data_IF_638324463791
#
_entry.id   IF_638324463791
#
_cell.length_a   1.000
_cell.length_b   1.000
_cell.length_c   1.000
_cell.angle_alpha   90.00
_cell.angle_beta   90.00
_cell.angle_gamma   90.00
#
_symmetry.space_group_name_H-M   'P 1'
#
loop_
_entity.id
_entity.type
_entity.pdbx_description
1 polymer ?
#
# COMPACT_ATOMS: atom_id res chain seq x y z
N UNK A 1 -11.93 90.06 -22.44
CA UNK A 1 -10.94 89.22 -22.74
C UNK A 1 -10.71 87.97 -21.38
N UNK A 2 -11.14 88.27 -20.30
CA UNK A 2 -11.61 86.80 -19.33
C UNK A 2 -12.27 86.08 -19.54
N UNK A 3 -13.64 86.09 -19.73
CA UNK A 3 -14.47 85.09 -20.26
C UNK A 3 -13.77 83.69 -20.89
N UNK A 4 -13.06 84.77 -22.22
CA UNK A 4 -12.55 83.34 -22.76
C UNK A 4 -11.39 82.55 -22.88
N UNK A 5 -10.62 83.10 -21.74
CA UNK A 5 -9.76 82.11 -21.20
C UNK A 5 -10.09 80.86 -20.26
N UNK A 6 -11.24 81.42 -19.60
CA UNK A 6 -11.89 80.42 -18.92
C UNK A 6 -12.69 79.22 -19.49
N UNK A 7 -13.14 79.79 -20.49
CA UNK A 7 -14.15 78.79 -21.70
C UNK A 7 -12.93 77.81 -21.95
N UNK A 8 -11.91 78.21 -22.33
CA UNK A 8 -10.66 77.40 -23.46
C UNK A 8 -9.85 76.62 -22.12
N UNK A 9 -10.12 77.17 -21.19
CA UNK A 9 -9.34 76.16 -20.15
C UNK A 9 -10.16 74.97 -19.69
N UNK A 10 -11.28 75.43 -19.63
CA UNK A 10 -12.47 74.32 -19.18
C UNK A 10 -12.20 73.15 -20.52
N UNK A 11 -12.74 73.64 -21.58
CA UNK A 11 -12.33 73.09 -22.70
C UNK A 11 -10.98 71.98 -22.80
N UNK A 12 -10.25 72.30 -22.18
CA UNK A 12 -8.51 71.41 -22.17
C UNK A 12 -9.00 70.77 -21.44
N UNK A 13 -9.55 71.25 -20.26
CA UNK A 13 -9.47 70.05 -18.84
C UNK A 13 -10.19 68.86 -18.98
N UNK A 14 -11.63 69.38 -19.78
CA UNK A 14 -12.77 67.57 -20.40
C UNK A 14 -11.71 67.31 -21.24
N UNK A 15 -10.59 67.62 -22.52
CA UNK A 15 -10.11 66.87 -22.90
C UNK A 15 -9.11 66.14 -22.74
N UNK A 16 -8.41 66.51 -21.69
CA UNK A 16 -7.59 65.76 -21.02
C UNK A 16 -8.25 64.43 -19.94
N UNK A 17 -9.53 64.75 -19.28
CA UNK A 17 -9.91 63.95 -18.57
C UNK A 17 -10.94 63.15 -19.52
N UNK A 18 -11.32 63.22 -20.75
CA UNK A 18 -11.45 62.21 -22.07
C UNK A 18 -10.51 61.26 -22.54
N UNK A 19 -8.95 62.17 -22.51
CA UNK A 19 -7.71 61.31 -22.92
C UNK A 19 -7.45 60.45 -22.07
N UNK A 20 -7.32 60.73 -20.54
CA UNK A 20 -6.74 59.76 -19.64
C UNK A 20 -7.85 58.69 -19.13
N UNK A 21 -9.17 59.03 -19.37
CA UNK A 21 -10.41 58.15 -19.66
C UNK A 21 -10.05 56.81 -20.56
N UNK A 22 -9.81 57.62 -21.78
CA UNK A 22 -9.53 56.25 -22.93
C UNK A 22 -7.82 55.95 -22.88
N UNK A 23 -7.14 56.25 -21.97
CA UNK A 23 -5.91 55.50 -21.62
C UNK A 23 -6.40 54.20 -20.50
N UNK A 24 -7.35 54.09 -20.26
CA UNK A 24 -7.32 52.96 -19.16
C UNK A 24 -8.24 51.72 -20.04
N UNK A 25 -8.73 51.96 -21.20
CA UNK A 25 -9.24 51.31 -22.00
C UNK A 25 -8.07 50.33 -22.08
N UNK A 26 -7.38 49.31 -21.20
CA UNK A 26 -6.89 48.07 -21.44
C UNK A 26 -7.15 47.15 -22.61
N UNK A 27 -6.83 47.33 -23.93
CA UNK A 27 -7.68 46.12 -24.96
C UNK A 27 -7.35 44.76 -24.49
N UNK A 28 -8.76 44.80 -24.43
CA UNK A 28 -8.96 43.59 -24.27
C UNK A 28 -8.89 42.69 -25.34
N UNK A 29 -7.48 42.10 -25.37
CA UNK A 29 -6.86 41.13 -25.99
C UNK A 29 -7.37 39.68 -25.90
N UNK A 30 -8.75 39.54 -26.09
CA UNK A 30 -9.18 38.06 -25.01
C UNK A 30 -8.40 37.45 -26.84
N UNK A 31 -7.37 37.13 -26.97
CA UNK A 31 -6.53 35.77 -26.99
C UNK A 31 -6.98 34.97 -26.52
N UNK A 32 -7.99 33.99 -26.43
CA UNK A 32 -7.88 33.24 -25.46
C UNK A 32 -6.94 32.31 -25.76
N UNK A 33 -5.96 32.27 -25.53
CA UNK A 33 -4.36 31.28 -26.28
C UNK A 33 -4.45 30.19 -25.33
N UNK A 34 -4.91 28.74 -25.81
CA UNK A 34 -5.32 27.80 -25.14
C UNK A 34 -4.16 27.32 -24.12
N UNK A 35 -4.10 27.28 -22.69
CA UNK A 35 -2.79 27.03 -21.74
C UNK A 35 -2.75 25.42 -22.21
N UNK A 36 -1.80 25.17 -22.30
CA UNK A 36 -0.94 23.91 -22.94
C UNK A 36 -0.67 23.51 -21.04
N UNK A 37 -0.58 21.91 -21.12
CA UNK A 37 -0.95 21.22 -20.23
C UNK A 37 1.11 21.17 -19.68
N UNK A 38 1.34 21.28 -18.65
CA UNK A 38 2.92 21.58 -17.80
C UNK A 38 3.11 20.59 -16.36
N UNK A 39 3.85 20.21 -16.29
CA UNK A 39 4.15 19.54 -14.91
C UNK A 39 3.42 18.06 -15.11
N UNK A 40 3.64 17.65 -16.79
CA UNK A 40 3.59 16.54 -17.15
C UNK A 40 4.22 15.07 -16.36
N UNK A 41 3.81 14.10 -15.53
CA UNK A 41 4.57 13.05 -14.94
C UNK A 41 3.77 12.20 -15.04
N UNK A 42 4.65 10.55 -15.30
CA UNK A 42 4.09 9.37 -14.76
C UNK A 42 4.23 8.37 -13.67
N UNK A 43 3.16 8.35 -12.93
CA UNK A 43 2.80 7.41 -11.52
C UNK A 43 2.72 6.02 -12.29
N UNK A 44 3.71 5.23 -12.26
CA UNK A 44 3.66 3.74 -12.54
C UNK A 44 4.01 3.10 -11.21
N UNK A 45 3.06 2.29 -10.83
CA UNK A 45 3.49 1.07 -9.95
C UNK A 45 3.06 -0.19 -10.04
N UNK A 46 3.29 -1.28 -9.89
CA UNK A 46 3.31 -2.98 -10.83
C UNK A 46 2.82 -2.64 -12.26
N UNK A 47 3.32 -1.78 -12.94
CA UNK A 47 2.87 -1.46 -14.04
C UNK A 47 1.56 -0.84 -14.15
N UNK A 48 0.65 -0.22 -13.20
CA UNK A 48 -0.47 0.35 -13.48
C UNK A 48 -0.08 1.68 -13.49
N UNK A 49 -0.23 2.30 -14.95
CA UNK A 49 0.09 3.55 -15.02
C UNK A 49 -0.47 4.70 -15.41
N UNK A 50 -0.85 5.95 -14.13
CA UNK A 50 -0.88 6.88 -14.53
C UNK A 50 -0.62 8.37 -15.38
N UNK A 51 -0.69 8.53 -15.78
CA UNK A 51 -0.04 10.49 -16.85
C UNK A 51 -0.75 11.43 -15.98
N UNK A 52 -0.27 12.40 -15.51
CA UNK A 52 -1.01 13.67 -14.85
C UNK A 52 0.01 14.89 -15.10
N UNK A 53 -0.72 15.87 -15.31
CA UNK A 53 -0.42 17.22 -15.59
C UNK A 53 -1.16 18.52 -15.02
N UNK A 54 -1.35 19.48 -15.52
CA UNK A 54 -1.43 20.66 -14.90
C UNK A 54 -2.09 21.55 -16.43
N UNK A 55 -2.53 22.47 -15.89
CA UNK A 55 -3.67 23.03 -15.14
C UNK A 55 -5.05 22.27 -15.22
N UNK A 56 -5.98 22.37 -14.32
CA UNK A 56 -7.35 22.23 -14.94
C UNK A 56 -7.82 22.76 -15.51
N UNK A 57 -8.49 22.14 -16.71
CA UNK A 57 -9.23 23.37 -18.01
C UNK A 57 -10.11 23.50 -17.80
N UNK A 58 -10.36 25.16 -17.99
CA UNK A 58 -11.60 26.26 -17.59
C UNK A 58 -12.84 25.88 -18.86
N UNK A 59 -12.51 26.38 -20.30
CA UNK A 59 -13.21 26.54 -21.22
C UNK A 59 -12.47 25.72 -22.81
N UNK A 60 -11.92 24.52 -22.03
CA UNK A 60 -10.83 23.45 -23.09
C UNK A 60 -11.23 22.20 -22.18
N UNK A 61 -10.43 21.67 -23.35
CA UNK A 61 -10.48 19.81 -23.26
C UNK A 61 -9.22 19.47 -23.38
N UNK A 62 -8.66 18.18 -22.83
CA UNK A 62 -7.27 17.60 -23.39
C UNK A 62 -7.83 16.08 -23.82
N UNK A 63 -7.06 16.37 -25.06
CA UNK A 63 -7.14 14.52 -25.55
C UNK A 63 -5.72 14.69 -25.40
N UNK A 64 -5.30 12.93 -24.68
CA UNK A 64 -4.03 12.61 -24.65
C UNK A 64 -4.06 11.42 -25.88
N UNK A 65 -2.45 12.09 -26.05
CA UNK A 65 -2.24 10.67 -27.52
C UNK A 65 -1.32 10.12 -27.05
N UNK A 66 -0.89 8.97 -27.51
CA UNK A 66 0.36 7.91 -27.29
C UNK A 66 0.92 7.38 -28.12
N UNK A 67 2.37 7.45 -27.81
CA UNK A 67 3.05 6.33 -28.84
C UNK A 67 4.11 5.88 -28.57
N UNK A 68 4.62 4.58 -28.51
CA UNK A 68 5.80 4.10 -28.64
C UNK A 68 6.81 4.35 -29.78
N UNK A 69 7.99 4.13 -29.31
CA UNK A 69 9.76 4.26 -30.31
C UNK A 69 8.69 3.58 -31.73
N UNK A 70 8.23 2.35 -31.64
CA UNK A 70 7.80 1.03 -33.24
C UNK A 70 6.33 1.31 -33.18
N UNK A 71 5.56 2.39 -32.37
CA UNK A 71 4.23 2.38 -32.61
C UNK A 71 3.58 3.57 -33.31
N UNK A 72 2.53 3.88 -33.94
CA UNK A 72 1.71 4.55 -34.10
C UNK A 72 0.91 5.51 -32.72
N UNK A 73 0.69 6.75 -33.10
CA UNK A 73 -0.01 7.69 -32.59
C UNK A 73 -1.50 7.14 -32.16
N UNK A 74 -2.27 6.65 -30.43
CA UNK A 74 -3.11 6.56 -30.32
C UNK A 74 -3.75 7.29 -29.14
N UNK A 75 -4.74 7.85 -29.83
CA UNK A 75 -5.97 8.27 -28.68
C UNK A 75 -6.11 7.83 -27.37
N UNK A 76 -6.17 8.17 -25.99
CA UNK A 76 -6.68 6.98 -24.77
C UNK A 76 -7.83 8.28 -24.01
N UNK A 77 -7.53 9.23 -23.25
CA UNK A 77 -8.15 10.10 -23.22
C UNK A 77 -8.45 11.49 -24.02
N UNK A 78 -10.21 11.20 -24.03
CA UNK A 78 -10.27 11.70 -25.72
C UNK A 78 -11.22 12.79 -24.87
N UNK A 79 -11.73 14.44 -25.20
CA UNK A 79 -12.20 15.45 -24.39
C UNK A 79 -12.46 15.40 -23.24
N UNK A 80 -11.31 15.22 -22.43
CA UNK A 80 -11.43 14.89 -21.13
C UNK A 80 -10.57 16.27 -19.82
N UNK A 81 -11.53 16.96 -19.00
CA UNK A 81 -11.51 17.57 -18.26
C UNK A 81 -10.85 17.61 -16.83
N UNK A 82 -10.21 16.13 -16.92
CA UNK A 82 -9.67 15.76 -15.48
C UNK A 82 -7.79 16.08 -16.14
N UNK A 83 -7.03 16.14 -15.16
CA UNK A 83 -5.38 15.93 -15.20
C UNK A 83 -4.85 14.83 -14.95
N UNK A 84 -5.95 13.73 -14.87
CA UNK A 84 -4.73 12.55 -15.52
C UNK A 84 -5.78 11.39 -15.92
N UNK A 85 -4.71 10.53 -16.56
CA UNK A 85 -5.40 9.56 -17.95
C UNK A 85 -5.00 8.62 -17.15
N UNK A 86 -5.69 7.36 -17.08
CA UNK A 86 -5.02 5.96 -17.13
C UNK A 86 -4.96 5.54 -18.37
N UNK A 87 -3.08 5.05 -18.49
CA UNK A 87 -2.77 4.93 -19.61
C UNK A 87 -1.98 3.20 -19.85
N UNK A 88 -2.37 2.51 -19.23
CA UNK A 88 -1.96 1.57 -18.57
C UNK A 88 -2.22 0.68 -19.84
N UNK A 89 -3.42 0.26 -20.30
CA UNK A 89 -3.42 -0.68 -21.17
C UNK A 89 -2.71 -0.59 -22.63
N UNK A 90 -2.48 0.88 -22.77
CA UNK A 90 -1.42 1.36 -23.94
C UNK A 90 0.00 1.04 -23.92
N UNK A 91 0.42 0.38 -22.74
CA UNK A 91 1.79 0.28 -22.46
C UNK A 91 2.12 -1.14 -22.29
N UNK A 92 1.45 -2.14 -22.45
CA UNK A 92 1.89 -3.60 -23.27
C UNK A 92 3.08 -4.05 -23.38
N UNK A 93 3.71 -3.24 -24.16
CA UNK A 93 5.01 -3.56 -24.63
C UNK A 93 6.05 -2.88 -23.29
N UNK A 94 6.72 -3.41 -22.24
CA UNK A 94 6.85 -2.89 -21.34
C UNK A 94 7.91 -2.36 -21.18
N UNK A 95 9.24 -2.99 -22.40
CA UNK A 95 10.29 -2.85 -22.86
C UNK A 95 10.64 -1.65 -23.64
N UNK A 96 9.66 -0.97 -24.50
CA UNK A 96 9.53 0.01 -25.28
C UNK A 96 9.20 1.14 -24.59
N UNK A 97 9.72 2.28 -25.28
CA UNK A 97 10.19 3.95 -24.62
C UNK A 97 8.84 4.46 -25.21
N UNK A 98 7.68 5.04 -24.57
CA UNK A 98 7.02 5.46 -24.87
C UNK A 98 6.42 7.41 -24.11
N UNK A 99 6.33 8.14 -25.46
CA UNK A 99 6.25 9.34 -25.46
C UNK A 99 5.00 9.68 -25.40
N UNK A 100 4.12 10.62 -24.48
CA UNK A 100 2.36 11.13 -24.63
C UNK A 100 2.59 12.81 -25.13
N UNK A 101 1.59 13.12 -25.74
CA UNK A 101 0.92 14.13 -26.28
C UNK A 101 -0.08 14.92 -25.51
N UNK A 102 -0.44 15.29 -25.13
CA UNK A 102 -1.27 16.33 -24.40
C UNK A 102 -1.97 17.43 -24.83
N UNK A 103 -2.67 17.16 -25.98
CA UNK A 103 -3.89 18.25 -26.29
C UNK A 103 -4.74 19.24 -26.42
N UNK A 104 -4.22 20.61 -25.93
CA UNK A 104 -5.53 21.37 -25.53
C UNK A 104 -6.23 21.49 -26.81
N UNK A 105 -7.86 21.33 -26.71
CA UNK A 105 -8.85 21.44 -27.69
C UNK A 105 -10.32 22.57 -27.03
N UNK A 106 -10.66 23.45 -28.20
CA UNK A 106 -11.64 23.96 -27.56
C UNK A 106 -13.02 23.21 -27.91
N UNK A 107 -13.92 23.49 -26.82
CA UNK A 107 -15.16 22.90 -27.01
C UNK A 107 -15.85 23.28 -27.79
N UNK A 108 -16.05 24.53 -28.44
CA UNK A 108 -16.67 24.77 -29.87
C UNK A 108 -15.86 24.83 -31.23
N UNK A 109 -15.35 23.78 -31.38
CA UNK A 109 -14.92 23.32 -33.05
C UNK A 109 -13.72 24.60 -33.21
N UNK A 110 -12.36 24.20 -33.31
CA UNK A 110 -11.57 25.17 -34.08
C UNK A 110 -11.54 25.42 -35.44
N UNK A 111 -11.39 26.26 -35.49
CA UNK A 111 -10.94 26.60 -37.02
C UNK A 111 -10.09 25.32 -37.65
N UNK A 112 -10.51 24.19 -38.84
CA UNK A 112 -10.54 23.58 -39.21
C UNK A 112 -8.71 23.38 -40.19
N UNK A 113 -8.36 24.70 -39.85
CA UNK A 113 -7.03 24.90 -40.20
C UNK A 113 -5.62 25.07 -38.98
N UNK A 114 -5.99 25.16 -37.99
CA UNK A 114 -5.12 25.58 -36.99
C UNK A 114 -4.84 24.31 -36.25
N UNK A 115 -3.13 23.94 -35.57
CA UNK A 115 -2.85 22.29 -35.27
C UNK A 115 -3.42 22.79 -33.81
N UNK A 116 -3.93 22.34 -32.74
CA UNK A 116 -3.98 22.21 -31.63
C UNK A 116 -2.57 22.50 -31.20
N UNK A 117 -2.64 23.20 -29.93
CA UNK A 117 -0.90 23.04 -28.74
C UNK A 117 -1.36 21.98 -28.33
N UNK A 118 -0.35 21.51 -27.77
CA UNK A 118 -0.19 20.34 -27.24
C UNK A 118 1.20 20.30 -26.46
N UNK A 119 1.10 19.45 -25.16
CA UNK A 119 2.74 19.50 -24.42
C UNK A 119 3.11 18.20 -24.49
N UNK A 120 4.28 17.57 -24.41
CA UNK A 120 5.08 16.77 -24.59
C UNK A 120 5.32 15.91 -23.28
N UNK A 121 5.03 14.77 -23.06
CA UNK A 121 5.91 13.99 -21.53
C UNK A 121 7.17 13.61 -21.60
N UNK A 122 7.75 13.88 -20.88
CA UNK A 122 8.95 12.59 -20.58
C UNK A 122 8.51 11.58 -21.20
N UNK A 123 10.31 11.56 -21.63
CA UNK A 123 10.39 9.41 -22.33
C UNK A 123 9.74 8.88 -21.23
N UNK A 124 9.15 7.34 -21.26
CA UNK A 124 8.59 6.54 -19.98
C UNK A 124 8.54 5.07 -20.54
N UNK A 125 9.87 4.02 -20.15
CA UNK A 125 9.67 3.28 -20.28
C UNK A 125 9.37 2.12 -19.13
N UNK A 126 8.39 1.47 -19.08
CA UNK A 126 7.54 0.98 -18.13
C UNK A 126 8.76 -0.22 -17.14
N UNK A 127 9.29 -1.10 -18.23
CA UNK A 127 10.27 -2.02 -17.87
C UNK A 127 10.92 -1.47 -16.57
N UNK A 128 11.60 -0.10 -17.03
CA UNK A 128 12.62 0.61 -16.25
C UNK A 128 12.12 1.12 -15.11
N UNK A 129 11.03 1.79 -15.05
CA UNK A 129 10.85 3.07 -14.56
C UNK A 129 9.44 2.64 -13.40
N UNK A 130 8.64 1.89 -13.93
CA UNK A 130 7.45 1.35 -13.21
C UNK A 130 8.11 1.36 -11.49
N UNK A 131 7.66 2.04 -10.48
CA UNK A 131 7.73 1.34 -9.21
C UNK A 131 7.66 -0.17 -8.75
N UNK A 132 8.08 -0.70 -8.09
CA UNK A 132 7.78 -2.14 -7.77
C UNK A 132 6.91 -1.85 -6.13
N UNK A 133 5.78 -2.51 -6.22
CA UNK A 133 4.98 -2.28 -4.92
C UNK A 133 5.36 -3.32 -3.88
N UNK A 134 4.92 -3.11 -2.48
CA UNK A 134 5.65 -3.72 -1.71
C UNK A 134 5.10 -5.31 -1.83
N UNK A 135 5.96 -6.39 -1.41
CA UNK A 135 5.65 -7.59 -1.52
C UNK A 135 4.88 -8.10 -0.63
N UNK A 136 3.95 -9.00 -0.61
CA UNK A 136 3.27 -9.74 0.45
C UNK A 136 3.75 -11.10 0.97
N UNK A 137 3.72 -11.21 2.24
CA UNK A 137 4.02 -12.72 2.74
C UNK A 137 2.62 -13.72 2.61
N UNK A 138 2.85 -14.48 1.83
CA UNK A 138 1.43 -15.42 1.87
C UNK A 138 1.44 -16.43 3.20
N UNK A 139 2.77 -16.86 3.33
CA UNK A 139 2.78 -17.71 4.45
C UNK A 139 4.12 -18.30 5.06
N UNK A 140 4.09 -17.96 6.23
CA UNK A 140 5.16 -18.72 7.01
C UNK A 140 5.36 -19.80 7.86
N UNK A 141 6.06 -20.44 8.08
CA UNK A 141 6.11 -21.70 8.92
C UNK A 141 7.70 -21.64 9.55
N UNK A 142 7.74 -21.90 11.07
CA UNK A 142 8.68 -22.34 11.52
C UNK A 142 9.06 -23.70 12.09
N UNK A 143 9.78 -24.76 11.08
CA UNK A 143 9.53 -26.55 11.56
C UNK A 143 11.35 -26.46 12.10
N UNK A 144 11.46 -27.04 13.41
CA UNK A 144 12.07 -27.67 13.31
C UNK A 144 13.85 -26.91 13.43
N UNK A 145 13.70 -25.80 13.79
CA UNK A 145 14.94 -24.35 13.46
C UNK A 145 15.02 -24.13 12.07
N UNK A 146 13.89 -24.46 11.43
CA UNK A 146 13.95 -23.68 9.67
C UNK A 146 12.89 -22.81 9.31
N UNK A 147 13.33 -21.73 9.49
CA UNK A 147 11.99 -20.92 8.84
C UNK A 147 12.03 -20.76 7.37
N UNK A 148 10.54 -21.50 6.83
CA UNK A 148 10.08 -21.32 5.57
C UNK A 148 8.76 -20.13 5.55
N UNK A 149 9.47 -19.34 4.43
CA UNK A 149 8.85 -18.15 4.05
C UNK A 149 8.52 -18.12 2.37
N UNK A 150 7.10 -18.04 2.31
CA UNK A 150 6.56 -18.16 0.67
C UNK A 150 5.81 -16.62 0.63
N UNK A 151 6.58 -16.05 -0.18
CA UNK A 151 6.57 -14.63 -1.16
C UNK A 151 5.04 -14.73 -2.10
N UNK A 152 3.85 -13.49 -1.78
CA UNK A 152 3.26 -13.53 -2.77
C UNK A 152 3.78 -12.39 -3.86
N UNK A 153 3.65 -12.40 -5.05
CA UNK A 153 4.17 -11.78 -5.95
C UNK A 153 3.26 -10.94 -6.00
N UNK A 154 3.63 -9.67 -6.12
CA UNK A 154 2.66 -8.18 -6.76
C UNK A 154 2.21 -8.91 -8.21
N UNK A 155 1.21 -8.19 -8.27
CA UNK A 155 -0.28 -8.14 -9.46
C UNK A 155 -0.01 -7.31 -10.19
N UNK A 156 0.53 -7.14 -11.56
CA UNK A 156 -0.06 -6.48 -12.85
C UNK A 156 -1.23 -6.47 -13.58
N UNK A 157 -1.76 -5.32 -13.72
CA UNK A 157 -3.25 -5.13 -14.72
C UNK A 157 -2.86 -5.91 -15.94
N UNK A 158 -2.03 -6.21 -16.64
CA UNK A 158 -1.67 -6.95 -17.41
C UNK A 158 -2.44 -8.63 -17.00
N UNK A 159 -2.70 -9.29 -18.40
CA UNK A 159 -3.61 -10.59 -18.08
C UNK A 159 -3.11 -11.54 -19.57
N UNK A 160 -2.90 -13.18 -18.74
CA UNK A 160 -3.21 -13.91 -20.11
C UNK A 160 -4.21 -13.97 -20.35
N UNK A 161 -4.21 -15.05 -21.55
CA UNK A 161 -4.97 -15.60 -22.80
C UNK A 161 -6.20 -15.51 -21.61
N UNK A 162 -5.80 -16.55 -20.74
CA UNK A 162 -7.41 -17.13 -19.40
C UNK A 162 -7.64 -15.99 -19.18
N UNK A 163 -7.51 -14.65 -18.76
CA UNK A 163 -7.70 -13.77 -18.08
C UNK A 163 -7.66 -13.66 -16.90
N UNK A 164 -6.49 -14.41 -16.19
CA UNK A 164 -5.49 -14.59 -15.05
C UNK A 164 -4.68 -13.22 -15.28
N UNK A 165 -4.88 -12.84 -13.87
CA UNK A 165 -3.74 -11.36 -13.99
C UNK A 165 -2.26 -12.07 -13.63
N UNK A 166 -0.99 -11.46 -14.62
CA UNK A 166 0.11 -11.37 -14.24
C UNK A 166 0.91 -11.36 -13.38
N UNK A 167 1.50 -11.67 -12.19
CA UNK A 167 2.55 -10.87 -11.38
C UNK A 167 3.65 -10.52 -12.21
N UNK A 168 4.52 -10.15 -10.76
CA UNK A 168 5.51 -8.86 -11.34
C UNK A 168 6.49 -10.27 -12.11
N UNK A 169 6.43 -11.30 -11.42
CA UNK A 169 7.53 -12.14 -11.81
C UNK A 169 7.26 -12.78 -13.39
N UNK A 170 5.97 -12.97 -13.80
CA UNK A 170 5.84 -13.27 -14.98
C UNK A 170 6.61 -12.08 -16.65
N UNK A 171 6.69 -10.56 -15.92
CA UNK A 171 7.17 -9.99 -16.63
C UNK A 171 8.45 -9.83 -16.22
N UNK A 172 8.98 -9.79 -15.25
CA UNK A 172 10.54 -9.82 -14.92
C UNK A 172 11.60 -11.05 -14.65
N UNK A 173 10.63 -12.11 -14.75
CA UNK A 173 11.35 -13.70 -14.96
C UNK A 173 12.60 -13.20 -13.86
N UNK A 174 13.97 -14.00 -14.64
CA UNK A 174 15.37 -13.93 -13.67
C UNK A 174 15.69 -12.89 -13.75
N UNK A 175 15.29 -11.35 -13.70
CA UNK A 175 15.66 -10.35 -13.49
C UNK A 175 14.96 -9.89 -12.14
N UNK A 176 14.22 -10.74 -11.34
CA UNK A 176 13.52 -10.44 -10.16
C UNK A 176 14.08 -11.17 -9.08
N UNK A 177 14.17 -10.84 -8.20
CA UNK A 177 15.15 -11.64 -6.69
C UNK A 177 14.20 -10.67 -5.54
N UNK A 178 14.17 -11.72 -4.47
CA UNK A 178 13.95 -11.28 -3.49
C UNK A 178 14.97 -11.61 -2.43
N UNK A 179 15.44 -10.23 -1.51
CA UNK A 179 15.57 -10.82 -0.07
C UNK A 179 14.77 -11.06 0.76
N UNK A 180 15.03 -11.42 1.85
CA UNK A 180 14.84 -11.77 3.45
C UNK A 180 15.54 -10.73 4.02
N UNK A 181 15.02 -9.88 5.16
CA UNK A 181 15.75 -9.40 5.97
C UNK A 181 15.13 -10.14 7.44
N UNK A 182 15.79 -10.61 8.25
CA UNK A 182 15.63 -11.45 9.63
C UNK A 182 16.68 -11.18 10.51
N UNK A 183 15.99 -11.03 11.82
CA UNK A 183 16.72 -11.19 13.23
C UNK A 183 15.81 -11.41 14.27
N UNK A 184 16.63 -12.16 14.58
CA UNK A 184 16.36 -12.05 16.64
C UNK A 184 15.26 -11.28 17.29
N UNK A 185 14.12 -11.63 17.23
CA UNK A 185 13.03 -10.42 18.19
C UNK A 185 13.77 -9.44 18.72
N UNK A 186 14.43 -9.74 19.85
CA UNK A 186 15.52 -8.46 20.65
C UNK A 186 16.61 -8.05 20.25
N UNK A 187 17.23 -8.37 19.00
CA UNK A 187 18.33 -7.72 18.28
C UNK A 187 18.74 -6.99 17.35
N UNK A 188 19.52 -6.08 17.24
CA UNK A 188 19.43 -5.16 15.97
C UNK A 188 20.39 -5.60 15.06
N UNK A 189 21.19 -6.51 15.28
CA UNK A 189 21.80 -7.13 13.94
C UNK A 189 21.18 -8.30 12.83
N UNK A 190 20.76 -7.58 11.77
CA UNK A 190 19.64 -8.00 10.53
C UNK A 190 20.79 -8.92 9.84
N UNK A 191 20.29 -10.27 9.49
CA UNK A 191 20.76 -11.11 8.41
C UNK A 191 19.95 -10.81 7.13
N UNK A 192 20.62 -11.21 5.88
CA UNK A 192 19.77 -11.17 5.02
C UNK A 192 20.33 -12.85 4.30
N UNK A 193 19.18 -12.82 3.79
CA UNK A 193 19.32 -14.21 2.15
C UNK A 193 18.22 -13.77 1.11
N UNK A 194 18.71 -14.07 0.19
CA UNK A 194 18.20 -13.84 -1.49
C UNK A 194 17.90 -15.41 -2.13
N UNK A 195 16.74 -15.03 -2.99
CA UNK A 195 16.19 -15.92 -3.70
C UNK A 195 15.92 -15.53 -5.32
N UNK A 196 15.73 -16.03 -6.27
CA UNK A 196 15.41 -16.20 -7.76
C UNK A 196 13.84 -16.51 -7.66
N UNK A 197 13.40 -17.19 -6.68
CA UNK A 197 11.98 -17.81 -6.78
C UNK A 197 11.37 -17.09 -5.68
N UNK A 198 10.14 -17.34 -5.02
CA UNK A 198 9.01 -16.98 -4.12
C UNK A 198 9.07 -17.74 -2.86
N UNK A 199 10.16 -18.29 -2.65
CA UNK A 199 10.05 -19.60 -1.58
C UNK A 199 11.61 -19.24 -0.39
N UNK A 200 11.20 -19.04 0.56
CA UNK A 200 12.53 -19.10 1.58
C UNK A 200 12.81 -20.37 2.49
N UNK A 201 14.20 -21.38 2.85
CA UNK A 201 14.32 -21.85 3.54
C UNK A 201 15.24 -21.48 4.07
N UNK A 202 15.48 -20.86 5.65
CA UNK A 202 16.62 -20.12 6.20
C UNK A 202 16.62 -21.09 7.64
N UNK A 203 17.82 -21.66 8.34
CA UNK A 203 17.86 -22.18 9.36
C UNK A 203 18.32 -20.89 10.52
N UNK A 204 17.31 -21.22 11.55
CA UNK A 204 17.29 -20.40 12.67
C UNK A 204 18.25 -20.91 14.11
N UNK A 205 18.47 -19.92 15.29
CA UNK A 205 18.48 -20.81 16.40
C UNK A 205 16.98 -21.19 17.02
N UNK A 206 17.45 -22.60 17.30
CA UNK A 206 16.14 -23.19 18.22
C UNK A 206 16.07 -22.57 19.30
N UNK A 207 14.36 -22.09 19.68
CA UNK A 207 13.99 -21.78 20.87
C UNK A 207 13.69 -20.47 20.87
N UNK A 208 14.18 -19.76 19.40
CA UNK A 208 14.24 -18.41 19.50
C UNK A 208 13.43 -17.77 18.68
N UNK A 209 12.58 -16.16 18.92
CA UNK A 209 11.89 -15.70 17.67
C UNK A 209 12.47 -15.00 17.12
N UNK A 210 12.01 -14.82 16.07
CA UNK A 210 12.77 -14.29 14.63
C UNK A 210 11.25 -13.10 13.95
N UNK A 211 12.43 -11.96 13.67
CA UNK A 211 11.31 -11.00 12.51
C UNK A 211 11.86 -10.97 11.81
N UNK A 212 10.90 -10.59 10.72
CA UNK A 212 11.59 -10.67 9.14
C UNK A 212 10.60 -9.98 8.31
N UNK A 213 11.17 -8.94 7.52
CA UNK A 213 10.59 -8.76 5.63
C UNK A 213 11.03 -8.91 4.50
N UNK A 214 10.45 -8.90 3.73
CA UNK A 214 10.90 -9.00 2.33
C UNK A 214 11.14 -8.14 1.58
N UNK A 215 11.76 -8.00 0.40
CA UNK A 215 11.94 -6.60 -0.63
C UNK A 215 12.05 -7.48 -1.70
N UNK A 216 11.35 -6.91 -2.74
CA UNK A 216 12.03 -7.04 -4.28
C UNK A 216 12.50 -6.11 -5.00
N UNK A 217 13.62 -7.12 -5.54
CA UNK A 217 14.96 -6.24 -6.24
C UNK A 217 15.01 -6.57 -7.94
N UNK A 218 15.01 -6.15 -8.92
CA UNK A 218 14.95 -5.59 -10.02
C UNK A 218 16.82 -5.55 -10.33
N UNK A 219 17.36 -6.85 -10.36
CA UNK A 219 18.89 -6.76 -10.89
C UNK A 219 19.33 -6.34 -12.10
N UNK A 220 18.47 -5.61 -12.95
CA UNK A 220 19.23 -5.06 -14.52
C UNK A 220 19.05 -3.58 -13.76
N UNK A 221 18.19 -2.94 -13.23
CA UNK A 221 18.03 -2.05 -13.21
C UNK A 221 19.47 -0.80 -12.20
N UNK A 222 19.33 0.25 -12.51
CA UNK A 222 20.33 1.22 -12.11
C UNK A 222 19.64 2.30 -10.94
N UNK A 223 17.83 2.87 -11.13
CA UNK A 223 17.49 2.97 -10.38
C UNK A 223 16.16 2.76 -10.23
N UNK A 224 15.82 3.08 -8.84
CA UNK A 224 14.25 2.09 -8.59
C UNK A 224 14.56 0.68 -9.01
N UNK A 225 15.78 0.23 -8.29
CA UNK A 225 15.99 -1.09 -8.18
C UNK A 225 14.99 -1.98 -7.15
N UNK A 226 14.74 -1.14 -5.85
CA UNK A 226 14.11 -2.21 -4.75
C UNK A 226 12.54 -1.64 -4.77
N UNK A 227 12.22 -2.71 -4.29
CA UNK A 227 10.82 -2.12 -3.43
C UNK A 227 10.53 -2.19 -2.53
N UNK A 228 9.50 -1.18 -1.94
CA UNK A 228 8.82 -0.83 -0.69
C UNK A 228 9.32 -2.61 0.23
N UNK A 229 9.41 -2.74 1.37
CA UNK A 229 9.39 -3.30 2.34
C UNK A 229 8.54 -4.10 2.52
N UNK A 230 8.09 -5.21 2.74
CA UNK A 230 6.74 -5.83 3.13
C UNK A 230 6.47 -5.78 4.69
N UNK A 231 5.06 -5.83 5.11
CA UNK A 231 5.01 -6.05 6.71
C UNK A 231 6.10 -6.78 7.47
N UNK A 232 6.30 -6.72 8.27
CA UNK A 232 7.00 -7.04 9.32
C UNK A 232 6.26 -8.45 9.87
N UNK A 233 6.77 -9.44 9.93
CA UNK A 233 5.83 -10.29 10.79
C UNK A 233 7.12 -10.99 11.72
N UNK A 234 6.94 -12.04 12.59
CA UNK A 234 7.50 -12.06 13.45
C UNK A 234 7.07 -13.51 13.93
N UNK A 235 7.32 -14.67 14.12
CA UNK A 235 7.84 -16.06 14.58
C UNK A 235 7.25 -16.20 16.09
N UNK A 236 6.42 -16.46 16.35
CA UNK A 236 6.10 -16.73 18.18
C UNK A 236 6.61 -18.31 17.77
N UNK A 237 7.22 -18.20 18.99
CA UNK A 237 7.16 -19.79 19.46
C UNK A 237 5.90 -19.97 20.31
N UNK A 238 5.67 -21.75 19.42
CA UNK A 238 4.32 -21.58 19.94
C UNK A 238 5.01 -22.19 21.52
N UNK A 239 4.65 -21.45 22.60
CA UNK A 239 5.31 -22.61 23.79
C UNK A 239 3.82 -23.58 24.04
N UNK A 240 3.97 -24.82 23.83
CA UNK A 240 3.24 -25.62 23.92
C UNK A 240 2.41 -25.88 25.47
N UNK A 241 1.72 -25.42 25.67
CA UNK A 241 0.53 -24.76 26.63
C UNK A 241 0.73 -25.24 28.10
N UNK A 242 2.03 -26.46 28.18
CA UNK A 242 2.28 -27.03 29.36
C UNK A 242 3.64 -26.93 29.82
N UNK A 243 4.32 -26.65 28.84
CA UNK A 243 5.70 -26.22 29.31
C UNK A 243 6.05 -24.27 29.58
N UNK A 244 4.90 -23.72 28.97
CA UNK A 244 4.65 -22.75 29.77
C UNK A 244 4.67 -22.33 31.42
N UNK A 245 4.00 -23.32 31.55
CA UNK A 245 4.03 -23.47 33.30
C UNK A 245 5.19 -24.23 33.87
N UNK A 246 6.07 -23.04 34.65
CA UNK A 246 7.66 -23.65 35.51
C UNK A 246 6.94 -24.60 36.06
N UNK A 247 7.78 -25.72 36.31
CA UNK A 247 8.19 -26.50 37.17
C UNK A 247 7.37 -26.18 38.67
N UNK A 248 7.14 -24.94 39.12
CA UNK A 248 7.24 -24.22 40.00
C UNK A 248 4.96 -24.54 40.24
N UNK A 249 4.52 -24.37 39.02
CA UNK A 249 2.77 -24.61 38.89
C UNK A 249 2.93 -26.04 39.05
N UNK A 250 3.48 -26.70 38.97
CA UNK A 250 3.44 -28.54 38.74
C UNK A 250 3.28 -28.77 40.30
N UNK A 251 4.07 -28.29 41.07
CA UNK A 251 4.45 -28.56 42.80
C UNK A 251 2.98 -27.79 43.11
N UNK A 252 3.01 -26.32 42.96
CA UNK A 252 1.65 -25.80 43.64
C UNK A 252 -0.05 -26.62 43.27
N UNK A 253 -0.34 -26.98 41.96
CA UNK A 253 -1.27 -28.50 41.68
C UNK A 253 -1.15 -29.34 42.44
N UNK A 254 -0.16 -29.94 42.67
CA UNK A 254 0.27 -30.92 43.56
C UNK A 254 0.14 -31.24 44.82
N UNK A 255 0.53 -29.76 45.30
CA UNK A 255 0.34 -29.47 46.74
C UNK A 255 -0.69 -29.17 46.87
N UNK A 256 -1.80 -28.61 46.21
CA UNK A 256 -3.48 -28.23 46.43
C UNK A 256 -4.26 -29.61 46.18
N UNK A 257 -3.50 -30.53 45.67
CA UNK A 257 -4.73 -31.85 45.34
C UNK A 257 -4.59 -32.62 46.60
N UNK A 258 -3.01 -32.56 47.10
CA UNK A 258 -2.73 -33.54 48.31
C UNK A 258 -3.78 -32.72 49.27
N UNK A 259 -3.48 -31.53 49.80
CA UNK A 259 -4.48 -30.65 50.45
C UNK A 259 -5.78 -31.18 50.42
N UNK A 260 -6.94 -30.95 49.66
CA UNK A 260 -8.07 -31.40 48.98
C UNK A 260 -8.43 -33.62 49.59
N UNK A 261 -7.51 -34.03 49.33
CA UNK A 261 -7.52 -35.48 49.93
C UNK A 261 -7.48 -35.78 51.10
N UNK A 262 -6.50 -35.29 52.04
CA UNK A 262 -6.19 -34.43 53.05
C UNK A 262 -7.95 -34.11 54.11
N UNK A 263 -8.11 -33.15 53.19
CA UNK A 263 -9.89 -32.81 53.90
C UNK A 263 -10.66 -33.58 53.85
N UNK A 264 -10.93 -34.37 52.35
CA UNK A 264 -11.54 -35.40 52.57
C UNK A 264 -11.67 -36.81 53.19
N UNK A 265 -10.44 -36.95 53.60
CA UNK A 265 -10.03 -38.35 54.14
C UNK A 265 -10.54 -37.68 55.51
N UNK A 266 -10.23 -36.77 56.51
CA UNK A 266 -10.71 -36.09 57.39
C UNK A 266 -12.37 -36.23 57.66
N UNK A 267 -12.65 -35.52 56.72
CA UNK A 267 -13.76 -35.52 56.43
C UNK A 267 -14.87 -36.94 56.73
N UNK A 268 -14.18 -37.66 55.83
CA UNK A 268 -14.93 -38.90 55.93
C UNK A 268 -14.88 -39.61 57.14
N UNK A 269 -13.47 -39.58 58.08
CA UNK A 269 -13.11 -39.90 59.34
C UNK A 269 -14.32 -39.26 60.65
N UNK A 270 -14.43 -38.69 60.44
CA UNK A 270 -15.25 -37.40 61.30
C UNK A 270 -16.77 -38.20 61.09
N UNK A 271 -17.32 -38.02 59.44
CA UNK A 271 -18.86 -38.57 59.81
C UNK A 271 -18.91 -39.81 59.77
N UNK A 272 -17.71 -41.01 59.90
CA UNK A 272 -17.93 -42.38 60.04
C UNK A 272 -17.74 -42.16 62.27
N UNK A 273 -16.69 -41.20 62.79
CA UNK A 273 -16.89 -41.53 64.15
C UNK A 273 -18.43 -40.80 64.71
N UNK A 274 -18.67 -39.68 64.00
CA UNK A 274 -20.22 -39.17 64.57
C UNK A 274 -21.28 -40.35 64.41
N UNK A 275 -21.37 -41.13 62.93
CA UNK A 275 -22.18 -42.59 62.69
C UNK A 275 -22.24 -43.43 63.92
N UNK A 276 -20.60 -43.94 64.20
CA UNK A 276 -20.90 -44.71 64.93
C UNK A 276 -20.74 -44.56 66.78
N UNK A 277 -20.88 -43.04 66.74
CA UNK A 277 -21.19 -42.12 68.23
C UNK A 277 -22.94 -42.55 68.69
N UNK A 278 -23.44 -42.80 67.32
CA UNK A 278 -24.66 -41.52 67.29
C UNK A 278 -25.31 -43.75 67.34
N UNK A 279 -25.00 -44.72 66.62
CA UNK A 279 -25.43 -45.88 67.08
C UNK A 279 -24.85 -46.53 68.21
N UNK A 280 -23.74 -46.14 68.82
CA UNK A 280 -23.66 -46.60 70.06
C UNK A 280 -24.93 -46.02 71.36
N UNK A 281 -24.92 -44.58 71.29
CA UNK A 281 -26.22 -44.41 72.07
C UNK A 281 -27.49 -44.53 71.56
N UNK A 282 -27.52 -45.22 70.46
CA UNK A 282 -29.33 -45.92 69.86
C UNK A 282 -29.38 -46.82 71.22
N UNK A 283 -27.88 -47.81 71.26
CA UNK A 283 -27.87 -49.08 71.88
C UNK A 283 -27.92 -49.20 73.30
N UNK A 284 -27.61 -48.03 74.09
CA UNK A 284 -27.72 -47.80 75.35
C UNK A 284 -29.30 -46.91 75.80
N UNK A 285 -30.42 -47.39 74.31
CA UNK A 285 -31.78 -46.31 75.50
C UNK A 285 -32.75 -47.52 74.84
N UNK A 286 -32.43 -48.95 74.89
CA UNK A 286 -33.44 -50.07 74.43
C UNK A 286 -33.95 -50.11 76.11
N UNK A 287 -35.45 -49.81 75.94
CA UNK A 287 -35.46 -50.33 78.16
C UNK A 287 -36.01 -52.01 77.61
N UNK A 288 -34.90 -52.40 78.75
CA UNK A 288 -35.57 -53.74 79.06
C UNK A 288 -37.27 -53.95 79.60
N UNK A 289 -37.37 -54.48 78.42
CA UNK A 289 -38.85 -55.01 79.10
C UNK A 289 -39.35 -56.63 79.12
N UNK A 290 -39.55 -56.70 80.53
CA UNK A 290 -39.49 -58.11 81.16
C UNK A 290 -40.89 -58.94 81.04
N UNK A 291 -40.13 -60.26 80.83
CA UNK A 291 -41.41 -61.34 81.06
C UNK A 291 -41.72 -61.93 79.99
#
# INVERSE_FOLDING_TARGET
MASALDALAAAWGRALLLAALLSQLEPCSGNSELSTAVNITWSSINFKTILRWQPVPTNYVYTVKISGINSNWEKVCVHTKETECDVTDKLEKVKDTYTAHIVSEMLSGTDEFEEPPYAISPKFTPYNQTTIGKPGIQTYELIDSKLKVLVEDPLTPYRFPNKSFKSIRDIFKNDLEYTLYYWKDQSTGKKEATTKSNQFEISIDKGENYCFYVQATILSRRENRKSQESKTNCTRHQIDGLAAYGTEVFIIIAAAAIVILITIIGLSVAVYKCKKTKAAKEKETMPLNDV
#
